data_IF_010388923430
#
_entry.id   IF_010388923430
#
_cell.length_a   1.000
_cell.length_b   1.000
_cell.length_c   1.000
_cell.angle_alpha   90.00
_cell.angle_beta   90.00
_cell.angle_gamma   90.00
#
_symmetry.space_group_name_H-M   'P 1'
#
loop_
_entity.id
_entity.type
_entity.pdbx_description
1 polymer ?
#
# COMPACT_ATOMS: atom_id res chain seq x y z
N UNK A 1 17.79 -8.01 -14.06
CA UNK A 1 16.96 -8.02 -15.22
C UNK A 1 15.26 -7.74 -14.39
N UNK A 2 14.37 -7.13 -15.04
CA UNK A 2 13.18 -6.53 -14.89
C UNK A 2 12.58 -7.54 -14.23
N UNK A 3 11.49 -7.33 -12.98
CA UNK A 3 10.71 -7.61 -12.34
C UNK A 3 9.46 -7.99 -13.04
N UNK A 4 8.71 -8.93 -13.62
CA UNK A 4 7.73 -8.98 -14.09
C UNK A 4 6.45 -10.24 -13.50
N UNK A 5 5.31 -9.57 -13.91
CA UNK A 5 4.47 -10.41 -13.37
C UNK A 5 2.73 -10.36 -14.11
N UNK A 6 1.75 -10.52 -13.65
CA UNK A 6 0.52 -10.69 -13.90
C UNK A 6 -0.63 -10.18 -12.59
N UNK A 7 -1.17 -8.87 -12.53
CA UNK A 7 -1.73 -8.82 -11.43
C UNK A 7 -3.53 -8.45 -12.17
N UNK A 8 -4.30 -9.65 -11.42
CA UNK A 8 -5.58 -9.34 -12.31
C UNK A 8 -6.38 -9.19 -13.39
N UNK A 9 -4.97 -10.15 -14.08
CA UNK A 9 -5.34 -9.65 -15.88
C UNK A 9 -4.63 -8.82 -16.58
N UNK A 10 -3.35 -8.24 -16.05
CA UNK A 10 -2.46 -7.35 -16.04
C UNK A 10 -1.41 -7.48 -16.27
N UNK A 11 -1.09 -7.36 -17.27
CA UNK A 11 0.63 -7.85 -17.11
C UNK A 11 1.24 -6.06 -16.43
N UNK A 12 2.52 -6.78 -15.23
CA UNK A 12 2.97 -6.11 -14.05
C UNK A 12 4.81 -5.77 -14.79
N UNK A 13 5.27 -5.49 -15.36
CA UNK A 13 6.46 -4.83 -15.77
C UNK A 13 7.16 -3.96 -14.94
N UNK A 14 8.33 -4.02 -14.04
CA UNK A 14 9.32 -3.01 -13.24
C UNK A 14 10.62 -3.01 -14.17
N UNK A 15 11.24 -2.06 -14.62
CA UNK A 15 12.15 -2.19 -15.41
C UNK A 15 13.80 -2.15 -14.68
N UNK A 16 14.53 -2.57 -14.77
CA UNK A 16 16.09 -2.47 -13.62
C UNK A 16 16.58 -1.14 -13.94
N UNK A 17 16.04 -0.27 -14.45
CA UNK A 17 16.49 1.17 -14.60
C UNK A 17 15.51 1.99 -13.31
N UNK A 18 14.73 1.65 -13.11
CA UNK A 18 13.59 2.23 -11.80
C UNK A 18 14.43 1.51 -10.99
N UNK A 19 15.31 1.59 -10.12
CA UNK A 19 15.91 0.99 -9.39
C UNK A 19 14.99 1.23 -8.28
N UNK A 20 14.44 2.19 -8.12
CA UNK A 20 13.59 2.26 -6.65
C UNK A 20 12.58 1.49 -6.33
N UNK A 21 11.73 1.69 -7.71
CA UNK A 21 10.40 0.58 -7.80
C UNK A 21 10.94 -1.29 -7.79
N UNK A 22 11.87 -0.78 -8.27
CA UNK A 22 12.62 -2.42 -8.41
C UNK A 22 13.31 -3.34 -7.24
N UNK A 23 13.43 -2.50 -6.38
CA UNK A 23 13.74 -2.94 -5.13
C UNK A 23 12.67 -2.90 -4.08
N UNK A 24 11.38 -2.02 -4.38
CA UNK A 24 10.21 -1.85 -3.53
C UNK A 24 9.83 -3.33 -3.66
N UNK A 25 9.57 -3.41 -5.18
CA UNK A 25 8.87 -4.76 -5.12
C UNK A 25 9.58 -6.07 -5.11
N UNK A 26 10.68 -5.89 -5.60
CA UNK A 26 11.68 -6.83 -4.65
C UNK A 26 11.38 -7.53 -3.44
N UNK A 27 11.65 -6.75 -2.45
CA UNK A 27 11.34 -6.74 -1.05
C UNK A 27 10.09 -7.16 -0.68
N UNK A 28 8.90 -6.56 -1.18
CA UNK A 28 7.56 -7.12 -1.48
C UNK A 28 7.37 -8.41 -1.89
N UNK A 29 8.40 -9.09 -3.09
CA UNK A 29 8.49 -10.16 -2.99
C UNK A 29 9.10 -11.27 -2.35
N UNK A 30 9.49 -11.00 -1.17
CA UNK A 30 10.04 -11.80 0.09
C UNK A 30 8.94 -11.73 0.75
N UNK A 31 7.72 -10.68 0.49
CA UNK A 31 7.21 -10.35 1.44
C UNK A 31 7.45 -9.92 2.67
N UNK A 32 8.30 -8.90 2.46
CA UNK A 32 9.28 -7.68 3.21
C UNK A 32 8.34 -6.54 2.94
N UNK A 33 7.51 -5.78 4.02
CA UNK A 33 7.57 -4.43 3.68
C UNK A 33 8.64 -3.60 3.69
N UNK A 34 9.02 -2.98 2.81
CA UNK A 34 10.62 -1.86 3.22
C UNK A 34 10.70 -0.47 2.86
N UNK A 35 10.46 0.54 3.50
CA UNK A 35 10.84 1.84 2.77
C UNK A 35 12.13 2.62 2.66
N UNK A 36 11.91 3.50 2.17
CA UNK A 36 13.07 4.21 1.95
C UNK A 36 13.13 5.41 3.43
N UNK A 37 14.53 5.27 4.20
CA UNK A 37 14.73 6.10 5.16
C UNK A 37 16.04 7.15 4.86
N UNK A 38 15.58 8.40 4.87
CA UNK A 38 16.78 9.29 4.43
C UNK A 38 17.70 9.21 5.34
N UNK A 39 19.37 9.23 4.85
CA UNK A 39 20.21 9.32 5.58
C UNK A 39 20.85 10.28 5.98
N UNK A 40 20.09 11.50 5.61
CA UNK A 40 20.51 13.00 6.66
C UNK A 40 19.21 13.54 7.50
N UNK A 41 18.12 13.43 6.93
CA UNK A 41 16.91 13.71 7.70
C UNK A 41 16.54 12.82 8.95
N UNK A 42 16.68 11.38 8.31
CA UNK A 42 16.13 9.94 9.06
C UNK A 42 14.47 10.26 8.34
N UNK A 43 13.73 10.79 8.15
CA UNK A 43 12.45 10.61 7.84
C UNK A 43 12.48 9.40 6.84
N UNK A 44 10.99 8.79 6.68
CA UNK A 44 10.53 7.46 6.07
C UNK A 44 10.00 8.05 4.82
N UNK A 45 10.21 7.47 3.76
CA UNK A 45 9.38 7.79 2.57
C UNK A 45 8.75 6.29 1.92
N UNK A 46 7.39 6.96 1.51
CA UNK A 46 6.85 5.54 -0.05
C UNK A 46 5.77 6.34 -1.05
N UNK A 47 5.32 6.58 -1.40
CA UNK A 47 6.55 5.52 -2.74
C UNK A 47 8.10 5.61 -2.67
N UNK A 48 8.90 5.00 -2.92
CA UNK A 48 10.51 5.07 -3.21
C UNK A 48 11.03 6.58 -4.29
N UNK A 49 11.71 7.29 -4.19
CA UNK A 49 12.29 8.35 -4.87
C UNK A 49 13.45 8.34 -4.66
N UNK A 50 14.49 9.06 -5.89
CA UNK A 50 15.50 8.98 -5.82
C UNK A 50 16.38 9.97 -4.99
N UNK A 51 15.54 11.01 -4.50
CA UNK A 51 15.71 12.00 -3.26
C UNK A 51 15.10 11.93 -2.28
N UNK A 52 14.82 12.63 -1.51
CA UNK A 52 14.70 12.74 -0.08
C UNK A 52 13.35 14.44 -0.28
N UNK A 53 11.81 13.72 -0.22
CA UNK A 53 11.21 15.32 -0.30
C UNK A 53 11.44 15.76 0.56
N UNK A 54 11.80 15.70 1.72
CA UNK A 54 12.07 16.92 2.91
C UNK A 54 13.40 17.30 2.84
N UNK A 55 14.58 16.98 2.14
CA UNK A 55 15.49 17.67 2.80
C UNK A 55 16.04 17.77 1.35
N UNK A 56 15.94 16.68 0.06
CA UNK A 56 16.77 16.84 -1.12
C UNK A 56 17.90 15.73 -1.37
N UNK A 57 18.49 15.20 0.28
CA UNK A 57 19.70 14.56 0.07
C UNK A 57 19.17 13.09 -0.58
N UNK A 58 20.18 12.27 -1.27
CA UNK A 58 19.62 11.22 -2.11
C UNK A 58 20.31 9.85 -1.48
N UNK A 59 20.91 10.18 -0.62
CA UNK A 59 21.24 8.44 -0.11
C UNK A 59 20.29 8.09 0.79
N UNK A 60 19.99 7.04 1.05
CA UNK A 60 19.17 6.56 1.74
C UNK A 60 18.78 5.22 1.73
N UNK A 61 18.65 4.18 2.85
CA UNK A 61 18.59 3.05 3.32
C UNK A 61 16.87 2.46 3.54
N UNK A 62 17.03 0.90 2.70
CA UNK A 62 15.73 0.43 3.01
C UNK A 62 15.93 -0.26 4.51
N UNK A 63 14.70 0.23 4.77
CA UNK A 63 14.33 -0.20 6.58
C UNK A 63 12.91 -1.13 6.50
N UNK A 64 13.26 -2.10 7.08
CA UNK A 64 11.21 -2.65 7.86
C UNK A 64 10.56 -1.92 8.51
N UNK A 65 9.04 -2.19 7.96
CA UNK A 65 8.20 -1.63 8.86
C UNK A 65 7.56 -2.09 9.16
N UNK A 66 6.55 -2.68 10.55
CA UNK A 66 5.26 -3.42 10.71
C UNK A 66 4.55 -4.04 9.68
N UNK A 67 4.28 -3.27 8.61
CA UNK A 67 3.16 -2.91 7.40
C UNK A 67 1.83 -3.17 8.39
N UNK A 68 1.30 -2.34 9.34
CA UNK A 68 0.49 -2.17 10.44
C UNK A 68 0.48 -0.45 10.30
N UNK A 69 -1.24 -0.36 10.14
CA UNK A 69 -1.21 0.66 10.11
C UNK A 69 -2.85 1.50 10.29
N UNK A 70 -3.41 2.78 10.08
CA UNK A 70 -4.59 2.96 9.87
C UNK A 70 -5.11 3.37 8.43
N UNK A 71 -5.99 3.32 8.13
CA UNK A 71 -7.10 4.16 6.54
C UNK A 71 -7.06 5.92 7.62
N UNK A 72 -6.12 6.42 6.54
CA UNK A 72 -6.12 7.29 6.67
C UNK A 72 -7.39 7.87 5.38
N UNK A 73 -7.06 7.83 4.15
CA UNK A 73 -8.40 7.74 3.32
C UNK A 73 -8.84 6.69 2.42
N UNK A 74 -10.13 6.65 1.64
CA UNK A 74 -10.13 5.45 0.83
C UNK A 74 -11.01 6.50 -0.37
N UNK A 75 -11.20 5.02 -1.62
CA UNK A 75 -11.54 5.32 -2.77
C UNK A 75 -12.37 3.88 -3.27
N UNK A 76 -13.52 4.23 -3.55
CA UNK A 76 -13.84 2.57 -4.52
C UNK A 76 -14.02 3.28 -5.50
N UNK A 77 -14.01 2.34 -6.34
CA UNK A 77 -14.15 2.20 -7.67
C UNK A 77 -15.32 1.68 -8.39
N UNK A 78 -15.95 2.32 -8.84
CA UNK A 78 -17.89 1.54 -8.87
C UNK A 78 -17.62 1.68 -10.47
N UNK A 79 -16.58 2.12 -11.45
CA UNK A 79 -16.57 2.23 -12.66
C UNK A 79 -15.30 2.07 -13.16
N UNK A 80 -14.77 0.74 -13.44
CA UNK A 80 -13.31 0.85 -13.80
C UNK A 80 -13.27 0.96 -15.41
N UNK A 81 -12.12 2.02 -15.48
CA UNK A 81 -11.72 2.47 -16.68
C UNK A 81 -11.21 1.14 -17.70
N UNK A 82 -10.27 0.35 -16.92
CA UNK A 82 -9.67 -0.94 -17.70
C UNK A 82 -10.83 -2.17 -17.68
N UNK A 83 -10.95 -2.77 -18.59
CA UNK A 83 -12.10 -3.66 -19.02
C UNK A 83 -11.95 -4.93 -18.63
N UNK A 84 -10.53 -4.83 -17.97
CA UNK A 84 -10.26 -5.96 -16.90
C UNK A 84 -10.18 -6.24 -15.40
N UNK A 85 -10.69 -4.95 -14.84
CA UNK A 85 -11.04 -4.75 -13.38
C UNK A 85 -12.73 -4.62 -13.90
N UNK A 86 -13.57 -4.59 -14.46
CA UNK A 86 -14.76 -4.39 -14.41
C UNK A 86 -15.44 -4.97 -13.37
N UNK A 87 -15.10 -6.82 -13.67
CA UNK A 87 -15.68 -7.76 -13.22
C UNK A 87 -15.49 -7.58 -11.71
N UNK A 88 -14.38 -7.16 -11.13
CA UNK A 88 -14.09 -6.72 -9.25
C UNK A 88 -14.75 -5.30 -9.03
N UNK A 89 -15.30 -4.99 -9.50
CA UNK A 89 -16.24 -3.81 -9.22
C UNK A 89 -17.29 -4.00 -8.42
N UNK A 90 -17.56 -3.30 -7.02
CA UNK A 90 -16.72 -2.31 -6.41
C UNK A 90 -15.36 -2.72 -5.67
N UNK A 91 -14.40 -2.66 -5.80
CA UNK A 91 -12.96 -2.69 -5.62
C UNK A 91 -12.67 -1.24 -4.52
N UNK A 92 -11.57 -1.54 -3.71
CA UNK A 92 -11.58 -0.43 -2.62
C UNK A 92 -10.30 -0.17 -2.65
N UNK A 93 -9.69 0.91 -2.66
CA UNK A 93 -8.36 1.89 -2.78
C UNK A 93 -8.09 2.36 -1.41
N UNK A 94 -7.20 1.75 -0.32
CA UNK A 94 -7.00 2.40 0.82
C UNK A 94 -6.05 3.24 0.52
N UNK A 95 -5.56 4.65 1.34
CA UNK A 95 -4.54 5.22 1.76
C UNK A 95 -4.11 4.72 3.51
N UNK A 96 -3.52 4.18 3.82
CA UNK A 96 -3.11 3.50 4.78
C UNK A 96 -1.79 4.19 5.45
N UNK A 97 -1.92 4.94 6.95
CA UNK A 97 -0.93 5.87 7.10
C UNK A 97 -0.30 4.73 8.07
N UNK A 98 1.27 4.10 8.07
CA UNK A 98 1.55 3.25 8.54
C UNK A 98 2.04 3.79 9.96
N UNK A 99 2.20 3.00 11.43
CA UNK A 99 2.25 2.69 12.46
C UNK A 99 3.88 4.41 13.08
N UNK A 100 4.81 3.44 11.88
CA UNK A 100 6.35 4.19 12.45
C UNK A 100 6.59 5.68 11.56
N UNK A 101 5.57 6.13 11.30
CA UNK A 101 5.72 7.93 11.39
C UNK A 101 4.79 8.39 10.77
N UNK A 102 3.78 8.97 11.97
CA UNK A 102 2.62 9.99 11.90
C UNK A 102 2.96 11.46 12.56
N UNK A 103 2.78 12.63 11.65
CA UNK A 103 2.77 13.91 12.39
C UNK A 103 4.08 13.99 12.14
N UNK A 104 4.90 13.75 10.93
CA UNK A 104 6.22 14.34 10.77
C UNK A 104 6.52 14.07 8.91
N UNK A 105 7.35 15.52 8.92
CA UNK A 105 8.23 16.30 9.65
C UNK A 105 6.83 17.21 10.45
N UNK A 106 5.88 17.78 9.95
CA UNK A 106 4.94 18.72 10.43
C UNK A 106 3.14 17.85 10.86
N UNK A 107 2.84 18.75 11.70
CA UNK A 107 0.94 18.16 11.78
C UNK A 107 0.35 17.35 10.26
N UNK A 108 -0.30 16.47 10.43
CA UNK A 108 -1.02 16.27 8.71
C UNK A 108 0.13 15.26 8.40
N UNK A 109 1.50 15.30 8.31
CA UNK A 109 2.32 14.56 7.86
C UNK A 109 2.53 13.27 8.21
N UNK A 110 2.45 12.20 7.50
CA UNK A 110 3.09 11.15 7.91
C UNK A 110 3.45 9.61 6.62
N UNK A 111 3.70 8.84 6.95
CA UNK A 111 4.45 7.68 6.43
C UNK A 111 2.64 6.92 5.48
N UNK A 112 2.61 6.94 4.55
CA UNK A 112 1.19 6.75 3.84
C UNK A 112 1.62 5.73 2.87
N UNK A 113 0.73 4.37 2.58
CA UNK A 113 1.22 3.64 0.99
C UNK A 113 -0.60 3.63 0.73
N UNK A 114 -0.79 3.60 -0.43
CA UNK A 114 -2.02 3.43 -1.19
C UNK A 114 -1.95 1.84 -1.80
N UNK A 115 -2.69 0.86 -1.42
CA UNK A 115 -3.03 -0.29 -2.10
C UNK A 115 -4.68 -0.43 -2.47
N UNK A 116 -4.82 -1.65 -2.53
CA UNK A 116 -5.87 -2.18 -2.73
C UNK A 116 -6.59 -2.83 -1.52
N UNK A 117 -7.64 -2.84 -1.33
CA UNK A 117 -8.87 -3.68 0.10
C UNK A 117 -8.29 -5.16 -0.44
N UNK A 118 -8.06 -6.18 0.32
CA UNK A 118 -7.90 -7.56 0.17
C UNK A 118 -8.52 -8.04 1.26
N UNK A 119 -8.59 -9.66 0.75
CA UNK A 119 -8.84 -10.72 2.26
C UNK A 119 -7.47 -11.07 2.53
N UNK A 120 -7.58 -11.81 3.53
CA UNK A 120 -6.05 -12.62 4.13
C UNK A 120 -5.11 -12.97 2.80
N UNK A 121 -5.96 -13.76 2.55
CA UNK A 121 -5.26 -14.56 1.00
C UNK A 121 -4.68 -13.76 0.11
N UNK A 122 -5.08 -12.51 -0.13
CA UNK A 122 -4.07 -11.93 -1.02
C UNK A 122 -5.17 -11.36 -2.42
N UNK A 123 -6.74 -11.79 -2.18
CA UNK A 123 -7.68 -11.73 -3.26
C UNK A 123 -8.22 -10.26 -2.79
N UNK A 124 -8.76 -9.88 -4.14
CA UNK A 124 -9.67 -8.46 -3.89
C UNK A 124 -11.02 -8.79 -2.89
N UNK A 125 -10.66 -7.57 -2.06
CA UNK A 125 -12.08 -7.77 -1.06
C UNK A 125 -13.21 -7.64 -1.91
N UNK A 126 -14.43 -8.63 -1.01
CA UNK A 126 -15.67 -8.80 -1.83
C UNK A 126 -16.48 -7.79 -1.11
N UNK A 127 -17.67 -7.67 -2.07
CA UNK A 127 -18.22 -6.21 -1.88
C UNK A 127 -18.81 -6.11 0.34
N UNK A 128 -19.11 -7.28 0.83
CA UNK A 128 -19.12 -7.27 1.91
C UNK A 128 -18.69 -6.68 3.11
N UNK A 129 -17.10 -6.93 2.42
CA UNK A 129 -16.04 -6.04 3.16
C UNK A 129 -15.46 -4.79 2.96
N UNK A 130 -15.95 -4.70 1.53
CA UNK A 130 -15.48 -3.02 1.22
C UNK A 130 -16.93 -2.07 2.07
N UNK A 131 -17.41 -3.09 2.19
CA UNK A 131 -18.73 -1.72 2.83
C UNK A 131 -18.32 -1.95 4.36
N UNK A 132 -17.53 -2.38 4.81
CA UNK A 132 -17.44 -2.32 6.29
C UNK A 132 -16.13 -1.60 6.60
N UNK A 133 -15.21 -1.85 5.65
CA UNK A 133 -13.78 -0.65 5.61
C UNK A 133 -14.46 0.46 5.56
N UNK A 134 -13.51 1.43 6.27
CA UNK A 134 -13.72 3.29 6.60
C UNK A 134 -12.39 3.64 7.17
N UNK A 135 -12.42 4.98 7.33
CA UNK A 135 -11.36 5.67 7.71
C UNK A 135 -11.34 5.21 9.64
N UNK A 136 -10.09 5.25 9.94
CA UNK A 136 -10.03 4.87 11.37
C UNK A 136 -10.24 3.25 11.21
N UNK A 137 -10.14 2.41 10.11
CA UNK A 137 -9.87 1.29 10.35
C UNK A 137 -8.61 1.03 10.16
N UNK A 138 -8.17 -0.53 10.66
CA UNK A 138 -6.88 -1.11 11.57
C UNK A 138 -6.82 -1.99 10.61
N UNK A 139 -5.66 -1.73 9.47
CA UNK A 139 -5.17 -3.10 8.79
C UNK A 139 -3.72 -3.35 8.82
N UNK A 140 -3.40 -4.57 8.27
CA UNK A 140 -1.72 -5.05 8.32
C UNK A 140 -2.00 -5.33 6.65
N UNK A 141 -0.23 -5.66 6.32
CA UNK A 141 0.01 -6.01 4.62
C UNK A 141 -0.42 -7.21 4.42
N UNK A 142 -1.07 -7.55 3.16
CA UNK A 142 -0.21 -8.83 3.10
C UNK A 142 -0.05 -8.94 1.27
N UNK A 143 0.51 -10.00 1.32
CA UNK A 143 1.51 -9.68 -0.01
C UNK A 143 0.88 -11.09 -1.26
N UNK A 144 0.56 -10.91 -2.31
CA UNK A 144 -0.31 -11.24 -3.56
C UNK A 144 1.30 -11.67 -4.55
N UNK A 145 1.51 -12.65 -4.73
CA UNK A 145 2.48 -13.14 -5.42
C UNK A 145 2.01 -13.07 -7.00
N UNK A 146 2.64 -12.03 -8.04
CA UNK A 146 2.19 -11.78 -9.28
C UNK A 146 3.23 -12.48 -10.32
N UNK A 147 4.19 -12.85 -10.33
CA UNK A 147 5.47 -13.32 -10.79
C UNK A 147 6.70 -13.59 -9.77
N UNK A 148 7.33 -14.21 -10.45
CA UNK A 148 9.11 -14.80 -9.80
C UNK A 148 9.62 -13.15 -9.53
N UNK A 149 10.11 -13.36 -7.88
CA UNK A 149 10.33 -12.50 -7.62
C UNK A 149 9.96 -10.83 -7.21
N UNK A 150 8.25 -10.94 -7.23
CA UNK A 150 7.56 -9.53 -7.01
C UNK A 150 6.09 -9.97 -6.82
N UNK A 151 5.79 -9.07 -5.81
CA UNK A 151 4.73 -9.34 -5.19
C UNK A 151 3.92 -8.11 -4.65
N UNK A 152 2.66 -8.03 -4.82
CA UNK A 152 1.82 -6.76 -4.66
C UNK A 152 1.33 -6.18 -3.30
N UNK A 153 1.56 -5.91 -2.81
CA UNK A 153 1.76 -5.40 -1.40
C UNK A 153 -0.07 -4.88 -1.22
N UNK A 154 -1.07 -5.28 -0.82
CA UNK A 154 -2.14 -5.67 -0.31
C UNK A 154 -2.62 -5.36 0.86
N UNK A 155 -3.77 -4.56 1.16
CA UNK A 155 -4.51 -3.80 2.93
C UNK A 155 -5.60 -4.87 3.01
N UNK A 156 -5.16 -6.00 3.92
CA UNK A 156 -6.26 -6.19 4.82
C UNK A 156 -6.58 -6.29 6.21
N UNK A 157 -7.89 -6.06 6.78
CA UNK A 157 -8.45 -6.04 7.85
C UNK A 157 -7.32 -6.29 9.13
N UNK A 158 -6.99 -5.79 10.00
CA UNK A 158 -5.68 -6.05 10.96
C UNK A 158 -6.74 -7.13 12.49
N UNK A 159 -7.15 -8.18 11.75
CA UNK A 159 -7.85 -9.07 12.92
C UNK A 159 -7.41 -8.83 14.79
N UNK A 160 -6.47 -8.93 14.85
CA UNK A 160 -5.86 -8.60 16.00
C UNK A 160 -5.42 -6.92 16.69
N UNK A 161 -5.68 -6.47 15.90
CA UNK A 161 -5.88 -5.02 16.21
C UNK A 161 -7.41 -4.52 17.03
N UNK A 162 -7.44 -3.29 17.68
CA UNK A 162 -8.56 -2.95 17.85
C UNK A 162 -9.36 -1.96 16.98
N UNK A 163 -10.46 -2.67 16.84
CA UNK A 163 -10.73 -1.74 15.41
C UNK A 163 -11.92 -0.55 15.86
N UNK A 164 -12.61 0.50 15.24
CA UNK A 164 -13.25 1.30 15.82
C UNK A 164 -14.54 0.95 15.63
N UNK A 165 -15.48 1.02 16.83
CA UNK A 165 -16.54 0.64 16.44
C UNK A 165 -17.74 1.18 15.43
N UNK A 166 -17.44 2.14 14.88
CA UNK A 166 -18.07 2.30 13.49
C UNK A 166 -16.91 3.56 12.50
N UNK A 167 -15.94 2.55 11.66
CA UNK A 167 -14.98 3.06 10.62
C UNK A 167 -15.92 4.07 10.21
N UNK A 168 -15.57 5.73 10.09
CA UNK A 168 -16.15 6.65 9.45
C UNK A 168 -16.16 6.43 8.18
N UNK A 169 -17.50 6.70 7.06
CA UNK A 169 -17.33 6.54 5.07
C UNK A 169 -18.56 7.83 4.78
N UNK A 170 -17.69 7.74 3.59
CA UNK A 170 -18.26 8.87 3.19
C UNK A 170 -19.93 8.29 3.06
N UNK A 171 -21.56 9.36 3.12
CA UNK A 171 -22.49 9.03 3.11
C UNK A 171 -22.86 8.68 1.53
N UNK A 172 -23.17 7.61 1.19
CA UNK A 172 -24.14 7.18 -0.39
C UNK A 172 -25.36 7.59 0.16
N UNK A 173 -26.48 8.74 -0.72
CA UNK A 173 -27.23 9.30 -0.69
C UNK A 173 -27.90 8.25 -1.55
#
# INVERSE_FOLDING_TARGET
>A
MPLTGEYLGMRVHVDELDQENHAFFGWCGRHELRVQQCASCGLKRVPPTTACPFCAHEASTWVPVSGRGTVYSYGEVHHAIQPVFREFTPYQLLLVELDEQRNEPAEFDGLRLQANLATPDGELAPPELVRSVGIGTRVRVVFRDIGEGIAMPLWTVDEEAEQPESPWRYPIE
#
